data_IF_441812105741
#
_entry.id   IF_441812105741
#
_cell.length_a   1.000
_cell.length_b   1.000
_cell.length_c   1.000
_cell.angle_alpha   90.00
_cell.angle_beta   90.00
_cell.angle_gamma   90.00
#
_symmetry.space_group_name_H-M   'P 1'
#
loop_
_entity.id
_entity.type
_entity.pdbx_description
1 polymer ?
#
# COMPACT_ATOMS: atom_id res chain seq x y z
N UNK A 1 -6.20 18.46 -17.57
CA UNK A 1 -5.52 18.75 -16.84
C UNK A 1 -6.03 17.70 -15.48
N UNK A 2 -4.85 18.10 -14.10
CA UNK A 2 -4.84 16.79 -13.37
C UNK A 2 -5.15 17.95 -12.18
N UNK A 3 -6.81 17.76 -11.84
CA UNK A 3 -7.37 18.77 -10.50
C UNK A 3 -8.21 17.71 -10.34
N UNK A 4 -8.14 17.89 -8.39
CA UNK A 4 -9.40 17.75 -7.66
C UNK A 4 -10.11 18.02 -7.81
N UNK A 5 -11.20 16.67 -7.64
CA UNK A 5 -12.70 16.75 -7.70
C UNK A 5 -13.36 16.57 -6.68
N UNK A 6 -12.72 16.14 -5.48
CA UNK A 6 -13.05 15.97 -3.85
C UNK A 6 -12.16 15.45 -3.08
N UNK A 7 -12.83 16.26 -1.59
CA UNK A 7 -11.57 16.32 -0.83
C UNK A 7 -12.27 15.66 0.25
N UNK A 8 -12.10 14.47 1.15
CA UNK A 8 -12.73 13.33 2.41
C UNK A 8 -11.59 14.16 3.55
N UNK A 9 -11.60 14.73 4.53
CA UNK A 9 -11.11 14.88 5.66
C UNK A 9 -11.55 14.18 6.43
N UNK A 10 -10.74 12.98 7.04
CA UNK A 10 -11.08 12.31 8.35
C UNK A 10 -10.25 12.53 9.29
N UNK A 11 -9.37 13.07 9.26
CA UNK A 11 -8.50 13.93 10.00
C UNK A 11 -7.67 14.95 9.92
N UNK A 12 -7.11 15.51 10.67
CA UNK A 12 -6.04 16.54 10.94
C UNK A 12 -4.64 16.07 9.62
N UNK A 13 -4.63 15.07 9.80
CA UNK A 13 -3.50 13.69 9.74
C UNK A 13 -3.85 12.87 8.16
N UNK A 14 -5.34 12.93 7.88
CA UNK A 14 -5.54 12.04 7.01
C UNK A 14 -6.52 12.56 6.26
N UNK A 15 -6.42 12.39 4.97
CA UNK A 15 -7.70 12.89 3.94
C UNK A 15 -7.51 11.67 2.46
N UNK A 16 -8.68 11.37 2.23
CA UNK A 16 -8.82 11.03 0.91
C UNK A 16 -8.98 12.06 -0.47
N UNK A 17 -8.48 11.81 -1.30
CA UNK A 17 -8.32 13.28 -2.62
C UNK A 17 -8.61 12.16 -3.51
N UNK A 18 -9.86 12.48 -4.50
CA UNK A 18 -10.11 12.29 -5.84
C UNK A 18 -9.11 13.16 -6.71
N UNK A 19 -8.61 12.43 -7.55
CA UNK A 19 -7.82 13.25 -8.76
C UNK A 19 -8.54 13.19 -10.01
N UNK A 20 -8.78 14.09 -11.35
CA UNK A 20 -9.12 14.00 -12.59
C UNK A 20 -8.11 13.67 -13.31
N UNK A 21 -8.23 12.66 -13.42
CA UNK A 21 -7.08 11.66 -14.50
C UNK A 21 -7.71 10.44 -15.43
N UNK A 22 -8.28 10.46 -16.84
CA UNK A 22 -9.04 9.10 -17.23
C UNK A 22 -7.87 8.37 -17.58
N UNK A 23 -6.81 8.55 -18.23
CA UNK A 23 -5.85 7.62 -18.22
C UNK A 23 -5.52 6.78 -17.27
N UNK A 24 -5.43 7.37 -16.00
CA UNK A 24 -5.11 6.52 -14.79
C UNK A 24 -6.09 5.46 -14.22
N UNK A 25 -7.58 6.33 -14.35
CA UNK A 25 -8.99 5.90 -13.80
C UNK A 25 -9.11 4.47 -15.00
N UNK A 26 -8.52 4.61 -16.00
CA UNK A 26 -9.08 3.27 -16.72
C UNK A 26 -7.87 2.46 -16.94
N UNK A 27 -6.91 2.64 -16.70
CA UNK A 27 -5.81 1.90 -16.66
C UNK A 27 -5.23 0.91 -15.28
N UNK A 28 -5.60 1.88 -13.99
CA UNK A 28 -4.82 1.56 -13.19
C UNK A 28 -5.28 0.06 -12.36
N UNK A 29 -4.62 -0.59 -11.78
CA UNK A 29 -5.03 -2.20 -11.19
C UNK A 29 -4.01 -2.13 -9.95
N UNK A 30 -5.07 -2.88 -9.41
CA UNK A 30 -4.44 -3.32 -7.61
C UNK A 30 -3.05 -3.06 -7.59
N UNK A 31 -2.07 -2.78 -6.72
CA UNK A 31 -1.07 -2.56 -6.87
C UNK A 31 -0.29 -1.67 -7.18
N UNK A 32 -1.06 -1.06 -8.00
CA UNK A 32 -0.55 0.78 -8.90
C UNK A 32 -0.61 1.74 -8.05
N UNK A 33 0.54 2.72 -8.57
CA UNK A 33 1.14 3.51 -7.52
C UNK A 33 0.99 5.16 -8.89
N UNK A 34 1.00 6.37 -8.58
CA UNK A 34 1.35 7.61 -8.64
C UNK A 34 2.11 8.11 -7.77
N UNK A 35 3.06 9.28 -8.82
CA UNK A 35 3.95 10.01 -7.86
C UNK A 35 2.95 11.44 -8.49
N UNK A 36 3.25 11.86 -7.11
CA UNK A 36 2.32 13.49 -7.18
C UNK A 36 3.47 14.29 -6.90
N UNK A 37 3.47 15.27 -7.16
CA UNK A 37 3.94 16.86 -7.05
C UNK A 37 3.01 17.84 -7.09
N UNK A 38 2.85 18.66 -6.06
CA UNK A 38 1.16 18.89 -6.30
C UNK A 38 1.65 20.33 -6.45
N UNK A 39 2.83 21.15 -5.96
CA UNK A 39 3.26 22.59 -6.48
C UNK A 39 4.75 22.77 -6.23
N UNK A 40 5.35 23.33 -6.12
CA UNK A 40 6.57 24.05 -6.38
C UNK A 40 7.70 23.42 -5.48
N UNK A 41 7.21 23.83 -4.14
CA UNK A 41 7.36 23.50 -2.93
C UNK A 41 7.39 21.89 -2.52
N UNK A 42 6.68 21.14 -3.03
CA UNK A 42 6.25 19.88 -2.60
C UNK A 42 7.09 19.12 -3.18
N UNK A 43 7.79 17.83 -2.69
CA UNK A 43 8.54 16.54 -2.76
C UNK A 43 8.14 16.39 -3.81
N UNK A 44 8.31 15.16 -4.81
CA UNK A 44 7.56 14.43 -5.40
C UNK A 44 7.23 12.99 -4.57
N UNK A 45 6.46 12.78 -4.12
CA UNK A 45 5.78 12.16 -3.64
C UNK A 45 4.70 10.79 -3.92
N UNK A 46 5.45 9.69 -4.26
CA UNK A 46 4.15 8.19 -4.50
C UNK A 46 3.43 8.30 -3.38
N UNK A 47 1.72 7.96 -4.18
CA UNK A 47 0.88 7.47 -3.45
C UNK A 47 0.10 6.51 -4.03
N UNK A 48 -0.01 5.47 -3.21
CA UNK A 48 -1.34 3.97 -4.17
C UNK A 48 -2.58 4.92 -4.48
N UNK A 49 -2.63 3.75 -5.31
CA UNK A 49 -4.04 4.31 -6.22
C UNK A 49 -5.26 3.46 -5.24
N UNK A 50 -5.61 4.17 -4.29
CA UNK A 50 -6.93 3.80 -3.34
C UNK A 50 -7.90 2.64 -4.49
N UNK A 51 -8.65 3.53 -5.23
CA UNK A 51 -9.95 3.72 -6.18
C UNK A 51 -9.62 3.90 -7.64
N UNK A 52 -10.80 3.84 -8.58
CA UNK A 52 -10.71 4.25 -9.37
C UNK A 52 -12.32 4.38 -10.05
N UNK A 53 -12.56 5.36 -10.47
CA UNK A 53 -14.17 5.36 -11.41
C UNK A 53 -13.64 5.52 -12.77
N UNK A 54 -13.96 4.62 -13.43
CA UNK A 54 -14.01 4.68 -15.22
C UNK A 54 -14.97 5.52 -15.72
N UNK A 55 -16.20 5.75 -14.63
CA UNK A 55 -17.02 6.40 -15.46
C UNK A 55 -16.99 8.04 -15.88
N UNK A 56 -16.29 8.37 -14.14
CA UNK A 56 -15.72 10.04 -14.03
C UNK A 56 -14.53 10.11 -13.82
N UNK A 57 -13.88 9.35 -14.83
CA UNK A 57 -12.52 9.47 -15.57
C UNK A 57 -11.72 9.81 -14.25
N UNK A 58 -11.81 9.66 -12.90
CA UNK A 58 -11.25 9.98 -11.73
C UNK A 58 -10.40 8.82 -10.58
N UNK A 59 -9.27 9.12 -10.02
CA UNK A 59 -8.73 7.95 -9.19
C UNK A 59 -8.70 8.78 -7.65
N UNK A 60 -8.86 7.57 -6.75
CA UNK A 60 -8.82 7.78 -5.28
C UNK A 60 -7.20 7.83 -4.38
N UNK A 61 -6.36 8.71 -4.11
CA UNK A 61 -5.39 8.44 -3.33
C UNK A 61 -5.71 8.80 -1.63
N UNK A 62 -4.93 8.08 -0.65
CA UNK A 62 -5.13 8.44 0.80
C UNK A 62 -4.07 9.33 0.84
N UNK A 63 -3.94 10.87 1.16
CA UNK A 63 -2.91 11.33 2.12
C UNK A 63 -2.77 11.01 3.53
N UNK A 64 -1.83 10.61 4.30
CA UNK A 64 -1.59 10.12 5.33
C UNK A 64 -0.03 10.46 6.05
N UNK A 65 -0.21 11.14 7.26
CA UNK A 65 1.34 11.15 8.21
C UNK A 65 2.24 12.44 7.48
N UNK A 66 2.78 12.50 8.68
CA UNK A 66 3.67 14.12 9.10
C UNK A 66 3.61 15.03 8.71
N UNK A 67 3.90 16.02 10.05
CA UNK A 67 3.78 17.33 9.87
C UNK A 67 3.43 18.51 8.50
N UNK A 68 4.27 17.87 7.42
CA UNK A 68 4.62 18.46 6.12
C UNK A 68 3.22 18.37 5.25
N UNK A 69 2.96 16.95 5.27
CA UNK A 69 1.58 16.54 4.71
C UNK A 69 0.42 16.73 5.55
N UNK A 70 0.52 16.70 6.67
CA UNK A 70 -0.56 17.78 7.21
C UNK A 70 -1.12 19.04 6.84
N UNK A 71 0.05 19.92 6.41
CA UNK A 71 0.20 21.20 6.00
C UNK A 71 -0.62 21.34 4.54
N UNK A 72 0.04 20.35 3.79
CA UNK A 72 -0.43 19.99 2.74
C UNK A 72 -2.23 20.04 2.44
N UNK A 73 -2.15 18.77 3.62
CA UNK A 73 -4.17 18.33 3.11
C UNK A 73 -4.83 19.53 3.68
N UNK A 74 -4.57 20.43 4.60
CA UNK A 74 -5.56 21.55 5.21
C UNK A 74 -5.22 23.10 3.67
N UNK A 75 -4.24 22.59 3.06
CA UNK A 75 -4.19 23.97 2.06
C UNK A 75 -4.54 23.28 0.51
N UNK A 76 -4.88 21.91 0.31
CA UNK A 76 -5.83 22.12 -0.83
C UNK A 76 -6.94 21.73 -0.79
N UNK A 77 -7.94 22.31 -2.10
CA UNK A 77 -9.25 22.79 -2.32
C UNK A 77 -9.56 22.17 -3.34
N UNK A 78 -11.17 21.79 -3.93
CA UNK A 78 -11.61 21.11 -4.76
C UNK A 78 -11.36 22.27 -5.95
N UNK A 79 -11.11 21.53 -7.14
CA UNK A 79 -10.37 22.72 -8.28
C UNK A 79 -8.78 23.10 -8.27
N UNK A 80 -7.77 22.31 -7.18
CA UNK A 80 -6.74 22.65 -7.12
C UNK A 80 -5.86 22.01 -8.19
N UNK A 81 -5.02 22.82 -9.01
CA UNK A 81 -4.68 21.93 -9.95
C UNK A 81 -2.65 21.41 -9.97
N UNK A 82 -2.78 19.95 -9.82
CA UNK A 82 -1.45 19.23 -9.45
C UNK A 82 -0.66 19.95 -10.65
N UNK A 83 0.75 20.27 -10.51
CA UNK A 83 1.56 20.37 -11.17
C UNK A 83 2.16 19.21 -11.46
N UNK A 84 2.71 18.41 -11.36
CA UNK A 84 2.81 16.67 -12.02
C UNK A 84 2.11 15.75 -11.42
N UNK A 85 2.26 14.98 -12.21
CA UNK A 85 1.57 13.71 -11.76
C UNK A 85 1.38 12.57 -12.96
N UNK A 86 2.37 11.61 -12.50
CA UNK A 86 2.60 10.76 -13.04
C UNK A 86 1.96 9.19 -13.03
N UNK A 87 2.06 8.52 -13.57
CA UNK A 87 0.89 6.98 -13.41
C UNK A 87 -0.10 6.66 -14.46
N UNK A 88 -0.50 5.30 -14.22
CA UNK A 88 0.07 4.50 -13.21
C UNK A 88 1.02 4.05 -13.09
N UNK A 89 1.91 3.71 -12.32
CA UNK A 89 3.09 3.15 -12.00
C UNK A 89 3.25 2.01 -11.48
N UNK A 90 4.47 1.09 -11.25
CA UNK A 90 4.72 0.07 -11.00
C UNK A 90 4.21 -0.88 -11.72
N UNK A 91 4.16 -2.35 -10.95
CA UNK A 91 3.57 -3.62 -11.75
C UNK A 91 2.30 -3.86 -10.44
N UNK A 92 1.02 -4.03 -11.56
CA UNK A 92 -0.08 -4.76 -10.90
C UNK A 92 0.10 -6.41 -9.96
N UNK A 93 -0.75 -6.18 -9.04
CA UNK A 93 -0.67 -7.86 -8.63
C UNK A 93 -1.46 -8.51 -9.82
N UNK A 94 -1.18 -9.61 -9.87
CA UNK A 94 -1.81 -10.66 -10.25
C UNK A 94 -3.41 -11.17 -9.56
N UNK A 95 -4.40 -11.04 -9.91
CA UNK A 95 -5.61 -11.09 -8.98
C UNK A 95 -6.47 -12.08 -9.74
N UNK A 96 -6.03 -13.51 -8.64
CA UNK A 96 -7.21 -14.30 -8.96
C UNK A 96 -7.78 -15.22 -7.74
N UNK A 97 -8.83 -16.35 -7.92
CA UNK A 97 -8.82 -17.00 -6.76
C UNK A 97 -7.72 -18.16 -6.24
N UNK A 98 -7.19 -17.12 -4.79
CA UNK A 98 -6.17 -18.35 -4.33
C UNK A 98 -6.94 -19.22 -3.09
N UNK A 99 -8.17 -18.55 -2.49
CA UNK A 99 -8.58 -19.35 -1.75
C UNK A 99 -8.65 -18.64 -0.82
N UNK A 100 -8.62 -18.42 0.73
CA UNK A 100 -8.11 -17.79 1.78
C UNK A 100 -6.66 -16.93 2.04
N UNK A 101 -6.62 -15.50 2.22
CA UNK A 101 -6.07 -14.77 1.85
C UNK A 101 -6.16 -13.98 3.15
N UNK A 102 -4.67 -13.92 3.86
CA UNK A 102 -4.66 -12.82 5.12
C UNK A 102 -3.56 -11.36 4.01
N UNK A 103 -4.26 -10.41 4.35
CA UNK A 103 -3.90 -9.40 3.84
C UNK A 103 -3.50 -8.27 5.62
N UNK A 104 -1.97 -8.20 5.70
CA UNK A 104 -1.85 -8.12 7.15
C UNK A 104 -0.63 -6.33 6.83
N UNK A 105 -0.94 -5.47 7.74
CA UNK A 105 -0.11 -4.07 7.49
C UNK A 105 -0.43 -3.56 8.45
N UNK A 106 0.53 -2.22 8.83
CA UNK A 106 0.56 -1.42 9.75
C UNK A 106 0.14 0.25 9.84
N UNK A 107 -0.76 0.79 10.41
CA UNK A 107 -1.34 1.62 11.04
C UNK A 107 -1.02 2.09 9.39
N UNK A 108 -0.69 3.72 8.94
CA UNK A 108 -0.91 3.55 7.78
C UNK A 108 -0.17 3.23 6.27
N UNK A 109 0.87 2.04 6.93
CA UNK A 109 1.19 1.22 5.96
C UNK A 109 0.06 0.32 5.55
N UNK A 110 -0.78 0.18 5.89
CA UNK A 110 -2.54 -0.47 5.59
C UNK A 110 -3.08 0.07 4.21
N UNK A 111 -2.47 1.12 4.15
CA UNK A 111 -3.30 1.81 2.62
C UNK A 111 -2.97 1.08 1.24
N UNK A 112 -1.41 0.69 1.14
CA UNK A 112 -1.89 -0.06 -0.37
C UNK A 112 -2.37 -1.66 -0.43
N UNK A 113 -2.69 -1.83 0.90
CA UNK A 113 -3.66 -3.29 0.68
C UNK A 113 -5.41 -3.00 0.28
N UNK A 114 -5.57 -1.98 0.68
CA UNK A 114 -7.46 -1.03 0.38
C UNK A 114 -7.35 -1.69 -0.78
N UNK A 115 -6.77 -1.40 -2.24
CA UNK A 115 -7.02 -2.14 -3.55
C UNK A 115 -6.96 -3.38 -3.72
N UNK A 116 -5.85 -3.82 -3.08
CA UNK A 116 -5.77 -5.16 -3.32
C UNK A 116 -6.46 -6.31 -2.24
N UNK A 117 -6.99 -6.27 -1.45
CA UNK A 117 -8.32 -6.53 -0.46
C UNK A 117 -9.28 -6.35 -1.39
N UNK A 118 -10.00 -5.29 -1.85
CA UNK A 118 -11.24 -5.24 -3.17
C UNK A 118 -10.95 -6.10 -4.40
N UNK A 119 -10.09 -5.94 -4.81
CA UNK A 119 -9.95 -6.70 -6.17
C UNK A 119 -9.58 -8.44 -5.69
N UNK A 120 -9.09 -8.79 -4.54
CA UNK A 120 -9.08 -10.18 -4.59
C UNK A 120 -10.27 -10.73 -3.59
N UNK A 121 -11.49 -9.65 -3.14
CA UNK A 121 -12.95 -10.28 -2.62
C UNK A 121 -13.55 -10.29 -3.78
N UNK A 122 -13.34 -9.37 -5.09
CA UNK A 122 -13.87 -9.31 -6.07
C UNK A 122 -13.81 -10.70 -7.10
N UNK A 123 -12.50 -11.23 -6.86
CA UNK A 123 -12.04 -12.40 -7.21
C UNK A 123 -12.53 -13.92 -6.29
N UNK A 124 -13.17 -13.77 -5.70
CA UNK A 124 -14.28 -14.46 -4.86
C UNK A 124 -13.05 -15.38 -3.57
N UNK A 125 -12.27 -14.83 -3.48
CA UNK A 125 -11.46 -15.33 -2.30
C UNK A 125 -11.92 -14.74 -0.86
N UNK A 126 -12.09 -15.65 -0.04
CA UNK A 126 -11.78 -15.32 1.40
C UNK A 126 -11.17 -14.43 1.68
N UNK A 127 -11.06 -13.02 2.25
CA UNK A 127 -10.23 -12.16 2.66
C UNK A 127 -10.10 -12.03 4.01
N UNK A 128 -9.34 -12.02 4.77
CA UNK A 128 -8.53 -11.77 6.24
C UNK A 128 -8.03 -10.73 6.67
N UNK A 129 -8.49 -9.55 7.25
CA UNK A 129 -7.30 -8.01 7.34
C UNK A 129 -6.90 -7.97 8.73
N UNK A 130 -5.41 -8.56 8.76
CA UNK A 130 -5.15 -7.48 10.21
C UNK A 130 -4.33 -6.79 10.21
N UNK A 131 -4.97 -5.62 10.85
CA UNK A 131 -4.35 -4.27 11.17
C UNK A 131 -3.67 -4.11 12.36
N UNK A 132 -2.75 -3.98 12.41
CA UNK A 132 -1.85 -3.65 13.94
C UNK A 132 -1.43 -1.69 13.74
N UNK A 133 -0.98 -1.15 14.85
CA UNK A 133 -0.86 0.20 15.46
C UNK A 133 -2.41 0.72 15.16
N UNK A 134 -3.53 0.19 15.46
CA UNK A 134 -4.85 0.39 15.22
C UNK A 134 -5.12 2.09 16.11
N UNK A 135 -5.38 3.30 15.36
CA UNK A 135 -5.32 4.21 16.36
C UNK A 135 -7.08 5.14 15.57
N UNK A 136 -7.44 5.90 16.07
CA UNK A 136 -8.60 6.81 15.55
C UNK A 136 -8.24 7.62 14.52
N UNK A 137 -6.65 7.67 14.56
CA UNK A 137 -6.16 8.43 12.98
C UNK A 137 -6.48 7.74 11.77
N UNK A 138 -6.44 6.24 12.22
CA UNK A 138 -6.18 5.41 10.91
C UNK A 138 -8.10 4.68 10.99
N UNK A 139 -8.78 5.36 11.82
CA UNK A 139 -10.13 4.49 11.71
C UNK A 139 -10.64 4.36 10.31
N UNK A 140 -10.57 5.65 9.29
CA UNK A 140 -10.83 5.66 7.74
C UNK A 140 -10.20 4.13 7.15
N UNK A 141 -8.92 3.76 7.41
CA UNK A 141 -8.51 2.36 6.83
C UNK A 141 -9.06 1.00 7.46
N UNK A 142 -9.95 1.22 8.68
CA UNK A 142 -10.53 0.37 9.16
C UNK A 142 -11.96 0.22 8.09
N UNK A 143 -12.60 1.06 8.03
CA UNK A 143 -13.92 1.52 7.84
C UNK A 143 -13.31 0.93 6.14
N UNK A 144 -12.59 1.32 5.37
CA UNK A 144 -12.44 1.21 4.21
C UNK A 144 -12.37 -0.47 4.01
N UNK A 145 -11.61 -1.35 4.67
CA UNK A 145 -11.10 -2.71 4.94
C UNK A 145 -12.69 -3.57 4.55
N UNK A 146 -13.43 -2.79 6.10
CA UNK A 146 -14.98 -3.37 6.44
C UNK A 146 -15.31 -3.86 5.36
N UNK A 147 -15.72 -2.58 4.07
CA UNK A 147 -16.43 -2.92 3.00
C UNK A 147 -16.06 -3.89 2.56
N UNK A 148 -15.01 -4.72 2.62
CA UNK A 148 -14.53 -6.42 1.54
C UNK A 148 -14.01 -6.99 1.69
N UNK A 149 -13.15 -6.70 3.27
CA UNK A 149 -12.68 -8.14 3.95
C UNK A 149 -13.45 -9.05 5.18
N UNK A 150 -14.19 -10.14 4.67
CA UNK A 150 -14.76 -11.12 5.19
C UNK A 150 -14.80 -11.03 6.81
N UNK A 151 -13.16 -10.78 7.29
CA UNK A 151 -13.28 -10.74 8.95
C UNK A 151 -11.82 -9.64 8.95
N UNK A 152 -11.92 -8.92 10.27
CA UNK A 152 -10.90 -7.71 10.50
C UNK A 152 -10.42 -8.27 11.85
N UNK A 153 -9.09 -8.32 11.54
CA UNK A 153 -8.62 -8.98 13.67
C UNK A 153 -8.05 -7.17 13.82
N UNK A 154 -7.61 -7.09 14.47
CA UNK A 154 -7.13 -5.56 15.06
C UNK A 154 -5.35 -6.46 16.01
N UNK A 155 -4.83 -5.59 16.04
CA UNK A 155 -3.45 -6.18 16.73
C UNK A 155 -2.87 -5.15 17.43
N UNK A 156 -2.25 -5.26 18.46
CA UNK A 156 -1.75 -4.51 19.22
C UNK A 156 -0.22 -3.74 18.82
N UNK A 157 0.14 -4.93 18.44
CA UNK A 157 1.79 -4.90 17.78
C UNK A 157 2.18 -6.50 17.00
N UNK A 158 2.93 -6.13 16.35
CA UNK A 158 3.61 -7.25 15.43
C UNK A 158 3.61 -8.31 15.99
N UNK A 159 3.93 -9.12 17.68
CA UNK A 159 4.39 -9.73 17.74
C UNK A 159 2.92 -10.95 17.83
N UNK A 160 1.93 -10.15 18.23
CA UNK A 160 0.59 -10.24 18.48
C UNK A 160 -0.16 -10.21 16.77
N UNK A 161 -0.18 -9.35 15.56
CA UNK A 161 -0.08 -10.20 14.25
C UNK A 161 0.51 -11.22 14.24
N UNK A 162 1.75 -11.59 14.42
CA UNK A 162 2.50 -12.75 13.67
C UNK A 162 1.60 -13.73 14.37
N UNK A 163 1.18 -13.77 16.17
CA UNK A 163 0.10 -15.14 16.66
C UNK A 163 -1.20 -15.34 15.87
N UNK A 164 -1.43 -14.11 15.66
CA UNK A 164 -2.88 -14.24 14.44
C UNK A 164 -2.46 -15.59 13.10
N UNK A 165 -1.38 -14.62 12.77
CA UNK A 165 -1.24 -15.47 11.85
C UNK A 165 -0.94 -17.07 11.65
N UNK A 166 -0.24 -16.87 12.32
CA UNK A 166 0.00 -18.24 13.38
C UNK A 166 -1.13 -19.66 13.65
N UNK A 167 -1.94 -18.30 14.39
CA UNK A 167 -3.49 -19.25 14.85
C UNK A 167 -4.35 -19.63 13.57
N UNK A 168 -4.28 -18.44 12.74
CA UNK A 168 -5.15 -18.98 11.30
C UNK A 168 -4.35 -19.97 10.79
N UNK A 169 -3.27 -19.93 10.71
CA UNK A 169 -2.55 -20.85 9.46
C UNK A 169 -2.55 -22.19 9.93
N UNK A 170 -2.88 -22.67 11.14
CA UNK A 170 -3.48 -23.94 12.00
C UNK A 170 -4.59 -24.35 12.48
N UNK A 171 -5.77 -23.51 12.46
CA UNK A 171 -7.07 -23.68 12.41
C UNK A 171 -7.76 -23.74 10.93
N UNK A 172 -6.85 -23.67 9.46
CA UNK A 172 -7.35 -23.30 8.66
C UNK A 172 -6.28 -23.40 7.82
N UNK A 173 -6.74 -23.99 5.85
CA UNK A 173 -5.88 -23.89 4.73
C UNK A 173 -5.65 -21.97 4.21
N UNK A 174 -4.45 -21.33 4.46
CA UNK A 174 -4.35 -20.26 4.33
C UNK A 174 -2.97 -20.22 3.25
N UNK A 175 -4.02 -19.32 1.68
CA UNK A 175 -3.36 -19.94 0.12
C UNK A 175 -2.52 -19.05 -0.10
N UNK A 176 -2.26 -17.23 0.94
CA UNK A 176 -1.47 -16.60 0.68
C UNK A 176 -1.49 -15.67 1.66
N UNK A 177 -0.45 -14.94 2.25
CA UNK A 177 -0.15 -13.53 2.97
C UNK A 177 -0.20 -12.80 2.18
N UNK A 178 -0.70 -11.57 2.19
CA UNK A 178 0.08 -10.11 1.49
C UNK A 178 0.49 -9.08 2.53
N UNK A 179 1.48 -8.52 2.67
CA UNK A 179 1.57 -7.66 3.81
C UNK A 179 2.52 -6.38 3.32
N UNK A 180 2.03 -5.32 4.03
CA UNK A 180 2.95 -3.76 4.12
C UNK A 180 3.09 -3.85 5.53
N UNK A 181 4.02 -2.74 5.69
CA UNK A 181 4.24 -2.17 7.35
C UNK A 181 5.87 -1.91 7.36
N UNK A 182 6.44 -1.59 8.51
CA UNK A 182 7.67 -1.82 8.49
C UNK A 182 8.48 -2.98 8.46
N UNK A 183 10.21 -2.52 7.78
CA UNK A 183 10.68 -3.59 7.32
C UNK A 183 10.97 -4.74 8.17
N UNK A 184 10.70 -4.52 9.51
CA UNK A 184 11.37 -5.44 10.52
C UNK A 184 10.29 -6.60 10.83
N UNK A 185 9.04 -6.02 10.71
CA UNK A 185 7.86 -6.77 10.97
C UNK A 185 7.33 -7.66 9.91
N UNK A 186 7.58 -7.35 8.45
CA UNK A 186 7.69 -7.79 7.26
C UNK A 186 8.84 -8.99 7.22
N UNK A 187 9.59 -8.66 7.87
CA UNK A 187 10.89 -9.59 8.01
C UNK A 187 10.18 -10.88 8.61
N UNK A 188 10.09 -10.26 9.66
CA UNK A 188 9.45 -11.60 10.86
C UNK A 188 7.97 -12.45 10.19
N UNK A 189 7.42 -11.49 9.61
CA UNK A 189 6.44 -11.95 8.83
C UNK A 189 6.33 -13.15 7.82
N UNK A 190 7.62 -12.70 6.82
CA UNK A 190 8.12 -13.65 5.92
C UNK A 190 8.84 -15.18 7.05
N UNK A 191 9.74 -14.79 7.48
CA UNK A 191 10.26 -15.81 8.44
C UNK A 191 9.07 -16.80 8.78
N UNK A 192 7.93 -16.31 9.57
CA UNK A 192 7.12 -17.24 9.77
C UNK A 192 6.14 -18.30 8.81
N UNK A 193 6.10 -17.60 7.91
CA UNK A 193 4.83 -18.06 6.65
C UNK A 193 6.35 -19.16 5.93
N UNK A 194 7.35 -18.53 5.48
CA UNK A 194 8.71 -19.40 5.30
C UNK A 194 8.31 -20.70 5.84
N UNK A 195 8.19 -20.76 7.19
CA UNK A 195 8.19 -22.13 8.36
C UNK A 195 6.96 -22.98 8.01
N UNK A 196 6.23 -22.72 7.15
CA UNK A 196 4.83 -23.25 6.86
C UNK A 196 3.99 -23.10 5.62
N UNK A 197 5.41 -22.89 5.09
CA UNK A 197 5.28 -22.53 3.57
C UNK A 197 4.08 -22.07 2.90
N UNK A 198 4.15 -20.82 3.43
CA UNK A 198 2.72 -20.14 3.01
C UNK A 198 3.38 -19.34 2.04
N UNK A 199 3.03 -18.94 0.48
CA UNK A 199 3.11 -17.89 -0.37
C UNK A 199 2.71 -16.78 0.24
N UNK A 200 3.87 -15.67 0.33
CA UNK A 200 4.01 -14.41 0.65
C UNK A 200 4.49 -13.13 0.22
N UNK A 201 3.70 -12.28 -0.20
CA UNK A 201 3.52 -11.56 -1.05
C UNK A 201 4.30 -10.13 -0.16
N UNK A 202 5.11 -9.31 -0.04
CA UNK A 202 5.22 -7.75 0.67
C UNK A 202 5.24 -6.70 -0.82
N UNK A 203 4.17 -5.42 0.07
CA UNK A 203 4.20 -4.45 -0.64
C UNK A 203 5.12 -3.07 -0.31
N UNK A 204 6.41 -2.84 -0.75
CA UNK A 204 7.46 -2.01 0.10
C UNK A 204 7.00 -0.80 -0.54
N UNK A 205 6.59 -0.17 0.29
CA UNK A 205 6.75 1.36 0.31
C UNK A 205 8.37 2.06 0.87
N UNK A 206 8.64 2.69 -0.56
CA UNK A 206 10.14 3.07 -0.51
C UNK A 206 10.21 4.05 -0.86
N UNK A 207 11.08 5.49 -0.62
CA UNK A 207 11.32 6.66 -0.99
C UNK A 207 11.58 6.59 -2.37
N UNK A 208 11.00 7.19 -3.17
CA UNK A 208 10.74 7.26 -5.03
C UNK A 208 11.29 8.96 -5.12
N UNK A 209 11.40 9.18 -6.20
CA UNK A 209 12.01 9.93 -6.52
C UNK A 209 11.73 10.04 -8.12
N UNK A 210 11.87 9.50 -9.05
CA UNK A 210 11.04 9.24 -10.57
C UNK A 210 10.29 9.20 -10.88
N UNK A 211 9.96 7.48 -10.00
CA UNK A 211 9.10 6.69 -10.62
C UNK A 211 9.32 5.58 -11.74
N UNK A 212 10.29 5.74 -12.55
CA UNK A 212 11.05 5.67 -14.00
C UNK A 212 12.21 4.83 -14.11
N UNK A 213 12.62 4.44 -12.79
CA UNK A 213 13.85 3.52 -12.68
C UNK A 213 15.11 4.21 -12.96
N UNK A 214 15.26 6.02 -13.20
CA UNK A 214 16.81 6.44 -13.95
C UNK A 214 17.14 6.09 -12.35
N UNK A 215 16.61 6.77 -11.24
CA UNK A 215 17.36 6.96 -10.07
C UNK A 215 17.99 6.35 -9.46
N UNK A 216 17.23 4.82 -9.25
CA UNK A 216 17.77 4.04 -8.36
C UNK A 216 18.00 4.32 -6.72
N UNK A 217 17.00 4.79 -6.35
CA UNK A 217 16.58 5.33 -4.84
C UNK A 217 15.83 3.98 -4.32
N UNK A 218 15.18 3.82 -5.16
CA UNK A 218 14.08 2.61 -4.65
C UNK A 218 14.60 1.28 -4.77
N UNK A 219 16.13 1.15 -4.95
CA UNK A 219 16.37 -0.05 -5.18
C UNK A 219 16.71 -1.26 -3.91
N UNK A 220 16.01 -2.26 -3.65
CA UNK A 220 16.09 -3.58 -3.34
C UNK A 220 16.79 -4.90 -3.76
N UNK A 221 17.31 -5.42 -2.93
CA UNK A 221 17.59 -6.73 -3.45
C UNK A 221 17.13 -8.22 -2.96
N UNK A 222 16.66 -8.66 -4.09
CA UNK A 222 15.67 -9.96 -4.64
C UNK A 222 16.33 -10.43 -4.93
N UNK A 223 16.04 -12.36 -4.34
CA UNK A 223 17.29 -13.24 -4.88
C UNK A 223 18.78 -13.23 -5.53
N UNK A 224 19.06 -12.45 -4.73
CA UNK A 224 20.45 -11.69 -4.58
C UNK A 224 20.92 -11.10 -5.98
N UNK A 225 19.50 -10.46 -6.69
CA UNK A 225 19.76 -9.94 -7.74
C UNK A 225 18.88 -8.01 -7.19
N UNK A 226 19.22 -7.21 -8.01
CA UNK A 226 19.07 -5.89 -7.59
C UNK A 226 18.01 -5.54 -8.35
N UNK A 227 16.22 -5.30 -7.77
CA UNK A 227 15.25 -4.64 -8.45
C UNK A 227 15.05 -3.54 -8.09
N UNK A 228 14.65 -2.69 -8.95
CA UNK A 228 13.31 -1.25 -8.24
C UNK A 228 11.96 -1.91 -8.17
N UNK A 229 11.64 -0.90 -6.99
CA UNK A 229 10.48 -0.93 -6.82
C UNK A 229 9.72 0.02 -7.46
N UNK A 230 9.81 1.12 -7.86
CA UNK A 230 9.27 2.07 -9.13
C UNK A 230 9.09 1.21 -10.35
N UNK A 231 9.74 0.13 -10.83
CA UNK A 231 9.39 -0.88 -12.23
C UNK A 231 9.10 -1.93 -11.72
N UNK A 232 10.20 -3.11 -11.24
CA UNK A 232 9.94 -4.19 -10.80
C UNK A 232 8.49 -4.89 -10.25
N UNK A 233 8.73 -4.09 -8.99
CA UNK A 233 7.60 -3.52 -7.65
C UNK A 233 6.59 -2.72 -7.81
N UNK A 234 5.80 -2.48 -6.74
CA UNK A 234 6.31 -2.60 -5.82
C UNK A 234 6.06 -3.62 -4.63
N UNK A 235 5.39 -4.62 -5.40
CA UNK A 235 5.20 -6.31 -4.99
C UNK A 235 5.88 -7.12 -5.16
N UNK A 236 6.51 -7.68 -4.21
CA UNK A 236 7.30 -8.95 -4.60
C UNK A 236 7.51 -10.41 -3.93
N UNK A 237 8.03 -11.36 -3.98
CA UNK A 237 7.77 -12.35 -3.03
C UNK A 237 8.85 -12.39 -1.72
N UNK A 238 8.21 -12.45 -0.88
CA UNK A 238 8.68 -11.52 0.63
C UNK A 238 9.97 -12.56 1.15
N UNK A 239 9.68 -13.89 0.45
CA UNK A 239 10.78 -15.12 0.95
C UNK A 239 11.73 -14.61 0.03
N UNK A 240 11.99 -14.13 -0.82
CA UNK A 240 12.89 -13.83 -1.41
C UNK A 240 13.39 -11.96 -1.24
N UNK A 241 12.81 -11.24 -0.82
CA UNK A 241 13.44 -9.90 -0.58
C UNK A 241 14.81 -10.13 0.42
N UNK A 242 15.77 -9.70 0.58
CA UNK A 242 16.55 -9.23 1.38
C UNK A 242 16.59 -7.92 2.59
N UNK A 243 15.78 -8.43 3.41
CA UNK A 243 15.15 -7.43 4.31
C UNK A 243 15.86 -6.49 5.10
N UNK A 244 17.20 -7.41 5.37
CA UNK A 244 18.49 -6.75 6.43
C UNK A 244 18.96 -6.09 5.72
N UNK A 245 19.26 -6.18 4.46
CA UNK A 245 19.72 -5.00 3.48
C UNK A 245 18.77 -3.39 3.30
N UNK A 246 17.43 -3.89 3.34
CA UNK A 246 16.47 -3.09 2.93
C UNK A 246 16.18 -2.39 4.17
N UNK A 247 16.60 -3.07 5.28
CA UNK A 247 16.34 -1.73 6.48
C UNK A 247 18.19 -0.83 6.97
N UNK A 248 18.81 -1.70 6.36
CA UNK A 248 20.36 -0.64 6.71
C UNK A 248 19.64 0.56 5.71
N UNK A 249 20.02 0.45 4.64
CA UNK A 249 19.31 1.26 3.65
C UNK A 249 18.41 2.21 4.20
N UNK A 250 17.34 1.81 4.90
CA UNK A 250 16.29 3.26 5.08
C UNK A 250 16.47 3.74 6.33
N UNK A 251 17.94 3.22 7.04
CA UNK A 251 18.64 4.25 8.40
C UNK A 251 19.25 5.38 7.57
N UNK A 252 19.71 5.23 5.97
CA UNK A 252 19.94 6.75 5.48
C UNK A 252 18.86 7.64 4.76
N UNK A 253 17.67 7.87 5.01
CA UNK A 253 16.49 8.42 4.21
C UNK A 253 15.73 8.74 5.62
N UNK A 254 15.84 8.75 6.90
CA UNK A 254 15.43 8.67 8.16
C UNK A 254 16.06 10.44 8.73
#
# INVERSE_FOLDING_TARGET
>A
MNQIKDIIRHSEHTAEVVIESESIATSARAGHFVIIRFDEECPRIPFTIVDTDTENGTFTIIIHKGARLSKLINSLEVGYEILDLLGPLGQALEIKNYGTVICSGDGAGFVPLLPIIRALKKAGNRVIAILSEFTEKTSCLRSNAEKYADEIILSEDEDETIAHINTLSSAMPVNLVVMTGPTHMMKKISECTRKVNIPTLCVLNMVMLDGVGLCGICRVMVDGQRKLTCIDGPIFDAHHVDFDQLQNRQRYFV
#
